data_IF_353647768232
#
_entry.id   IF_353647768232
#
_cell.length_a   1.000
_cell.length_b   1.000
_cell.length_c   1.000
_cell.angle_alpha   90.00
_cell.angle_beta   90.00
_cell.angle_gamma   90.00
#
_symmetry.space_group_name_H-M   'P 1'
#
loop_
_entity.id
_entity.type
_entity.pdbx_description
1 polymer ?
#
# COMPACT_ATOMS: atom_id res chain seq x y z
N UNK A 1 -22.39 11.50 -7.39
CA UNK A 1 -21.50 11.58 -6.60
C UNK A 1 -19.66 10.30 -6.48
N UNK A 2 -19.05 11.01 -7.61
CA UNK A 2 -17.77 10.32 -7.83
C UNK A 2 -17.37 9.10 -6.61
N UNK A 3 -17.35 8.43 -6.22
CA UNK A 3 -16.66 7.23 -5.64
C UNK A 3 -15.27 6.73 -5.78
N UNK A 4 -14.41 6.34 -4.61
CA UNK A 4 -13.26 5.91 -5.13
C UNK A 4 -13.16 5.10 -4.03
N UNK A 5 -12.18 3.98 -4.15
CA UNK A 5 -11.92 3.33 -3.50
C UNK A 5 -9.77 2.93 -3.18
N UNK A 6 -9.60 2.24 -2.41
CA UNK A 6 -7.87 1.88 -2.34
C UNK A 6 -7.66 0.99 -3.18
N UNK A 7 -6.89 0.95 -3.83
CA UNK A 7 -6.61 -0.20 -4.99
C UNK A 7 -5.31 -1.16 -4.04
N UNK A 8 -5.96 -1.99 -3.69
CA UNK A 8 -5.07 -3.27 -2.66
C UNK A 8 -5.09 -4.41 -3.47
N UNK A 9 -4.05 -4.80 -4.06
CA UNK A 9 -3.48 -5.69 -5.08
C UNK A 9 -4.37 -7.49 -3.87
N UNK A 10 -5.06 -8.03 -4.37
CA UNK A 10 -5.81 -9.19 -4.18
C UNK A 10 -4.52 -9.99 -3.02
N UNK A 11 -5.28 -11.06 -1.86
CA UNK A 11 -4.25 -11.52 -1.50
C UNK A 11 -3.97 -12.76 -2.55
N UNK A 12 -2.69 -13.03 -2.63
CA UNK A 12 -2.32 -14.47 -3.27
C UNK A 12 -1.88 -15.12 -2.35
N UNK A 13 -2.49 -16.32 -2.08
CA UNK A 13 -2.08 -17.42 -0.79
C UNK A 13 -1.07 -17.82 -1.39
N UNK A 14 -0.13 -18.33 -0.32
CA UNK A 14 1.20 -18.77 -0.62
C UNK A 14 1.13 -19.83 -1.89
N UNK A 15 2.17 -19.91 -2.41
CA UNK A 15 2.17 -21.25 -3.24
C UNK A 15 2.19 -23.03 -2.48
N UNK A 16 1.35 -23.65 -2.80
CA UNK A 16 0.93 -24.40 -2.22
C UNK A 16 -0.55 -24.79 -1.55
N UNK A 17 -1.15 -23.68 -1.31
CA UNK A 17 -2.84 -23.73 -1.67
C UNK A 17 -3.45 -22.94 -3.01
N UNK A 18 -3.75 -24.26 -3.85
CA UNK A 18 -3.76 -24.30 -5.09
C UNK A 18 -5.60 -24.42 -4.79
N UNK A 19 -6.04 -22.41 -3.97
CA UNK A 19 -7.16 -22.20 -4.63
C UNK A 19 -7.51 -21.61 -5.91
N UNK A 20 -8.44 -22.37 -7.09
CA UNK A 20 -8.59 -22.02 -8.26
C UNK A 20 -9.56 -20.96 -8.04
N UNK A 21 -9.35 -19.65 -7.75
CA UNK A 21 -10.00 -18.37 -8.07
C UNK A 21 -10.25 -17.80 -9.49
N UNK A 22 -11.86 -18.40 -9.96
CA UNK A 22 -11.78 -18.01 -11.06
C UNK A 22 -12.98 -17.01 -11.08
N UNK A 23 -12.47 -16.56 -12.12
CA UNK A 23 -13.53 -14.75 -12.15
C UNK A 23 -15.13 -15.90 -13.10
N UNK A 24 -16.24 -15.73 -12.29
CA UNK A 24 -16.97 -16.06 -13.10
C UNK A 24 -17.47 -14.88 -14.56
N UNK A 25 -18.46 -14.77 -15.47
CA UNK A 25 -19.10 -14.03 -16.15
C UNK A 25 -20.15 -13.58 -15.51
N UNK A 26 -19.87 -12.70 -14.43
CA UNK A 26 -20.78 -11.61 -13.96
C UNK A 26 -20.03 -11.17 -12.30
N UNK A 27 -18.80 -11.17 -12.42
CA UNK A 27 -17.89 -10.47 -11.18
C UNK A 27 -18.32 -10.90 -9.80
N UNK A 28 -19.42 -12.10 -9.62
CA UNK A 28 -18.96 -12.79 -8.32
C UNK A 28 -17.75 -13.67 -8.20
N UNK A 29 -16.89 -13.48 -7.23
CA UNK A 29 -15.68 -14.61 -6.54
C UNK A 29 -16.72 -15.40 -6.29
N UNK A 30 -16.06 -16.96 -6.16
CA UNK A 30 -16.30 -18.33 -5.95
C UNK A 30 -15.30 -19.05 -5.99
N UNK A 31 -14.75 -19.78 -4.34
CA UNK A 31 -14.33 -20.93 -4.70
C UNK A 31 -15.21 -21.89 -4.25
N UNK A 32 -14.33 -23.02 -5.22
CA UNK A 32 -14.45 -24.12 -5.71
C UNK A 32 -13.80 -25.16 -4.49
N UNK A 33 -14.31 -25.90 -3.83
CA UNK A 33 -14.31 -27.25 -3.03
C UNK A 33 -14.74 -28.82 -3.67
N UNK A 34 -14.42 -29.63 -3.10
CA UNK A 34 -14.54 -31.08 -3.63
C UNK A 34 -16.22 -30.98 -2.91
N UNK A 35 -17.06 -31.51 -3.73
CA UNK A 35 -18.20 -31.87 -2.97
C UNK A 35 -18.02 -32.82 -2.37
N UNK A 36 -19.03 -32.96 -1.07
CA UNK A 36 -19.01 -33.27 0.10
C UNK A 36 -20.89 -33.69 0.26
N UNK A 37 -21.27 -35.26 0.80
CA UNK A 37 -22.25 -35.44 1.19
C UNK A 37 -23.07 -34.53 1.74
N UNK A 38 -24.03 -34.08 1.51
CA UNK A 38 -25.20 -32.68 2.44
C UNK A 38 -24.72 -31.80 1.86
N UNK A 39 -23.87 -31.10 1.05
CA UNK A 39 -24.00 -29.71 0.12
C UNK A 39 -25.11 -29.83 -1.05
N UNK A 40 -25.89 -28.62 -0.99
CA UNK A 40 -26.79 -28.26 -1.79
C UNK A 40 -26.27 -28.63 -3.14
N UNK A 41 -26.72 -29.67 -4.19
CA UNK A 41 -26.98 -29.53 -5.67
C UNK A 41 -26.46 -28.56 -6.34
N UNK A 42 -27.71 -27.26 -6.06
CA UNK A 42 -27.99 -26.19 -6.69
C UNK A 42 -26.92 -25.10 -6.96
N UNK A 43 -25.69 -25.38 -5.85
CA UNK A 43 -23.96 -25.16 -5.28
C UNK A 43 -23.09 -25.97 -6.50
N UNK A 44 -23.22 -26.92 -7.00
CA UNK A 44 -23.05 -27.82 -7.98
C UNK A 44 -22.04 -26.93 -9.16
N UNK A 45 -21.00 -26.93 -9.51
CA UNK A 45 -20.10 -26.40 -10.66
C UNK A 45 -20.35 -27.35 -11.34
N UNK A 46 -20.99 -27.31 -12.50
CA UNK A 46 -21.69 -28.15 -13.38
C UNK A 46 -20.04 -27.97 -14.20
N UNK A 47 -20.30 -27.29 -15.03
CA UNK A 47 -18.62 -26.79 -15.63
C UNK A 47 -17.91 -27.50 -15.44
N UNK A 48 -16.98 -27.67 -14.41
CA UNK A 48 -16.26 -28.29 -13.58
C UNK A 48 -16.08 -29.40 -13.43
N UNK A 49 -17.63 -29.83 -13.12
CA UNK A 49 -17.56 -31.86 -13.52
C UNK A 49 -17.42 -32.21 -14.97
N UNK A 50 -17.99 -31.18 -15.99
CA UNK A 50 -18.05 -31.81 -17.46
C UNK A 50 -16.75 -31.78 -18.02
N UNK A 51 -15.27 -30.89 -17.39
CA UNK A 51 -14.33 -30.76 -17.73
C UNK A 51 -13.42 -31.70 -17.13
N UNK A 52 -13.87 -31.65 -15.47
CA UNK A 52 -12.59 -32.83 -14.86
C UNK A 52 -13.24 -34.35 -14.54
N UNK A 53 -14.58 -34.41 -14.59
CA UNK A 53 -15.41 -35.78 -13.92
C UNK A 53 -15.37 -35.62 -12.50
N UNK A 54 -15.20 -34.26 -12.05
CA UNK A 54 -15.01 -34.55 -10.55
C UNK A 54 -16.02 -33.62 -9.95
N UNK A 55 -16.94 -33.48 -9.11
CA UNK A 55 -17.73 -32.29 -8.40
C UNK A 55 -17.46 -31.73 -7.48
N UNK A 56 -17.61 -30.64 -7.80
CA UNK A 56 -17.18 -29.12 -6.56
C UNK A 56 -18.60 -28.18 -6.57
N UNK A 57 -18.46 -28.19 -5.35
CA UNK A 57 -19.30 -27.08 -5.02
C UNK A 57 -18.86 -25.62 -4.92
N UNK A 58 -20.16 -24.74 -5.31
CA UNK A 58 -19.17 -23.56 -5.01
C UNK A 58 -19.34 -23.04 -3.77
N UNK A 59 -18.68 -22.16 -2.89
CA UNK A 59 -18.40 -21.72 -1.98
C UNK A 59 -18.60 -20.03 -2.32
N UNK A 60 -19.76 -19.44 -2.28
CA UNK A 60 -20.08 -18.12 -2.05
C UNK A 60 -19.01 -17.66 -1.18
N UNK A 61 -18.10 -16.84 -1.16
CA UNK A 61 -16.99 -16.20 -0.50
C UNK A 61 -18.12 -14.99 0.20
N UNK A 62 -18.37 -14.68 0.69
CA UNK A 62 -19.25 -13.49 1.39
C UNK A 62 -17.86 -12.54 0.93
N UNK A 63 -17.92 -10.93 0.35
CA UNK A 63 -16.84 -9.89 0.18
C UNK A 63 -16.56 -10.11 1.75
N UNK A 64 -15.62 -10.88 1.54
CA UNK A 64 -14.52 -10.61 2.59
C UNK A 64 -14.34 -8.57 2.93
N UNK A 65 -14.71 -7.79 3.97
CA UNK A 65 -14.77 -6.71 3.74
C UNK A 65 -12.76 -6.41 4.03
N UNK A 66 -12.49 -5.55 3.28
CA UNK A 66 -10.96 -4.99 3.37
C UNK A 66 -11.53 -4.55 4.60
N UNK A 67 -10.24 -4.90 5.54
CA UNK A 67 -9.87 -4.18 6.82
C UNK A 67 -8.94 -2.99 6.89
N UNK A 68 -8.42 -2.16 6.79
CA UNK A 68 -7.98 -0.64 6.50
C UNK A 68 -7.17 -0.14 8.26
N UNK A 69 -5.52 -0.71 8.14
CA UNK A 69 -5.12 0.48 8.97
C UNK A 69 -3.71 1.07 8.41
N UNK A 70 -3.99 2.79 9.08
CA UNK A 70 -3.63 3.65 7.81
C UNK A 70 -2.24 4.16 9.27
N UNK A 71 -1.28 4.39 8.98
CA UNK A 71 -0.39 4.63 9.93
C UNK A 71 0.90 5.95 9.52
N UNK A 72 0.32 6.78 10.23
CA UNK A 72 0.78 8.34 9.65
C UNK A 72 2.62 8.40 10.08
N UNK A 73 3.76 8.46 9.53
CA UNK A 73 4.90 8.40 10.37
C UNK A 73 5.36 9.85 11.11
N UNK A 74 5.64 10.03 11.65
CA UNK A 74 6.13 11.18 12.78
C UNK A 74 7.21 11.25 13.14
N UNK A 75 8.70 10.57 12.32
CA UNK A 75 10.06 10.64 12.29
C UNK A 75 10.02 12.59 12.06
N UNK A 76 11.32 12.87 13.27
CA UNK A 76 12.27 14.10 12.70
C UNK A 76 11.73 14.49 11.64
N UNK A 77 12.74 13.86 10.10
CA UNK A 77 12.79 14.09 9.23
C UNK A 77 10.89 14.65 8.38
N UNK A 78 10.37 13.82 8.73
CA UNK A 78 8.93 14.36 8.41
C UNK A 78 8.54 15.65 8.72
N UNK A 79 8.80 15.90 9.94
CA UNK A 79 8.75 17.57 10.12
C UNK A 79 9.16 18.57 9.49
N UNK A 80 9.67 17.68 8.25
CA UNK A 80 10.99 19.00 7.72
C UNK A 80 10.06 19.41 6.55
N UNK A 81 10.60 20.31 5.77
CA UNK A 81 9.78 21.02 4.70
C UNK A 81 8.43 20.70 4.81
N UNK A 82 7.46 20.95 5.49
CA UNK A 82 5.97 20.57 5.81
C UNK A 82 5.77 19.13 5.33
N UNK A 83 6.50 18.31 5.28
CA UNK A 83 5.86 17.35 4.76
C UNK A 83 4.86 16.57 5.94
N UNK A 84 4.44 16.77 7.06
CA UNK A 84 3.68 15.99 7.95
C UNK A 84 2.45 17.10 7.82
N UNK A 85 2.24 18.36 7.91
CA UNK A 85 1.31 18.78 7.55
C UNK A 85 0.34 18.18 5.81
N UNK A 86 1.41 18.32 4.87
CA UNK A 86 0.63 17.50 3.83
C UNK A 86 0.39 16.59 4.10
N UNK A 87 1.07 15.03 4.84
CA UNK A 87 0.92 14.08 5.01
C UNK A 87 -0.47 14.06 5.54
N UNK A 88 -0.88 14.23 6.61
CA UNK A 88 -2.14 14.64 7.38
C UNK A 88 -3.30 15.18 6.99
N UNK A 89 -3.30 15.93 5.41
CA UNK A 89 -4.35 15.74 4.73
C UNK A 89 -4.48 14.32 3.70
N UNK A 90 -3.33 14.10 3.28
CA UNK A 90 -3.71 12.71 2.37
C UNK A 90 -4.03 11.91 3.29
N UNK A 91 -3.42 11.63 4.47
CA UNK A 91 -4.07 10.79 5.92
C UNK A 91 -5.07 10.68 6.11
N UNK A 92 -6.05 12.27 5.74
CA UNK A 92 -7.32 11.91 6.17
C UNK A 92 -8.12 12.01 4.74
N UNK A 93 -7.62 12.06 4.06
CA UNK A 93 -8.11 11.37 2.47
C UNK A 93 -8.50 10.62 2.59
N UNK A 94 -7.26 9.35 2.37
CA UNK A 94 -7.50 8.15 2.06
C UNK A 94 -8.03 7.38 3.26
N UNK A 95 -8.00 8.22 4.71
CA UNK A 95 -8.98 7.42 6.09
C UNK A 95 -10.57 7.11 5.58
N UNK A 96 -10.97 8.64 5.02
CA UNK A 96 -12.59 9.00 4.66
C UNK A 96 -12.72 7.94 3.56
N UNK A 97 -11.79 7.89 2.56
CA UNK A 97 -12.12 6.60 1.30
C UNK A 97 -12.53 5.49 2.05
N UNK A 98 -11.26 4.89 2.54
CA UNK A 98 -11.33 3.66 3.36
C UNK A 98 -12.54 2.96 4.41
N UNK A 99 -12.98 4.09 4.40
CA UNK A 99 -14.33 4.11 5.87
C UNK A 99 -15.71 3.99 4.98
N UNK A 100 -15.83 4.42 3.68
CA UNK A 100 -16.70 3.77 2.94
C UNK A 100 -16.61 2.04 2.83
N UNK A 101 -15.38 1.55 2.78
CA UNK A 101 -15.46 0.04 2.76
C UNK A 101 -15.60 -0.90 4.15
N UNK A 102 -14.87 0.44 4.78
CA UNK A 102 -14.59 -0.43 5.77
C UNK A 102 -14.42 1.03 7.50
N UNK A 103 -15.93 1.04 7.86
CA UNK A 103 -15.97 2.21 9.16
C UNK A 103 -15.46 2.00 9.92
N UNK A 104 -14.69 0.79 10.51
CA UNK A 104 -13.68 0.79 11.66
C UNK A 104 -12.14 0.98 11.21
N UNK A 105 -12.14 1.58 9.88
CA UNK A 105 -11.11 2.29 9.68
C UNK A 105 -10.19 3.65 10.29
N UNK A 106 -9.04 2.95 10.78
CA UNK A 106 -8.39 4.11 11.91
C UNK A 106 -7.31 4.85 11.11
N UNK A 107 -6.27 5.65 11.71
CA UNK A 107 -5.25 6.09 11.48
C UNK A 107 -4.64 6.05 12.61
N UNK A 108 -3.51 5.69 13.11
CA UNK A 108 -2.55 5.52 13.92
C UNK A 108 -1.45 6.62 13.55
N UNK A 109 -0.59 6.89 14.67
CA UNK A 109 0.53 7.58 14.37
C UNK A 109 2.13 6.91 14.64
N UNK A 110 2.96 7.22 14.12
CA UNK A 110 4.07 6.72 13.85
C UNK A 110 4.08 5.31 12.78
N UNK A 111 5.26 4.68 12.23
CA UNK A 111 5.15 3.30 12.07
C UNK A 111 5.10 1.96 12.68
N UNK A 112 4.40 1.20 12.33
CA UNK A 112 3.88 -0.23 12.95
C UNK A 112 4.95 -0.79 13.83
N UNK A 113 4.72 -0.73 15.19
CA UNK A 113 5.70 -1.58 15.97
C UNK A 113 5.11 -3.07 15.74
N UNK A 114 4.31 -2.95 16.34
CA UNK A 114 3.27 -3.98 16.70
C UNK A 114 2.31 -4.69 15.25
N UNK A 115 3.51 -5.64 14.20
CA UNK A 115 1.89 -5.81 13.49
C UNK A 115 1.51 -7.65 13.41
N UNK A 116 0.21 -7.63 14.15
CA UNK A 116 -0.49 -9.33 14.65
C UNK A 116 -0.48 -9.39 12.82
N UNK A 117 -0.27 -10.88 13.12
CA UNK A 117 -0.62 -11.88 11.67
C UNK A 117 -2.57 -11.38 11.66
N UNK A 118 -2.61 -10.93 10.03
CA UNK A 118 -4.02 -10.14 9.56
C UNK A 118 -4.20 -10.53 8.28
N UNK A 119 -5.31 -9.97 7.97
CA UNK A 119 -5.55 -10.33 6.80
C UNK A 119 -6.00 -8.39 6.18
N UNK A 120 -5.85 -7.75 6.82
CA UNK A 120 -6.32 -6.64 6.54
C UNK A 120 -5.14 -5.42 4.91
N UNK A 121 -5.38 -4.56 5.05
CA UNK A 121 -4.44 -3.66 4.11
C UNK A 121 -4.11 -2.40 5.47
N UNK A 122 -2.63 -2.29 4.83
CA UNK A 122 -1.74 -1.60 5.78
C UNK A 122 -1.50 -0.01 4.61
N UNK A 123 -1.94 0.52 4.83
CA UNK A 123 -1.42 2.35 4.15
C UNK A 123 -0.58 2.95 4.86
N UNK A 124 1.05 3.01 4.79
CA UNK A 124 1.91 3.44 5.46
C UNK A 124 2.20 4.90 4.29
N UNK A 125 1.87 6.24 5.44
CA UNK A 125 2.55 7.35 4.96
C UNK A 125 3.57 7.94 5.69
N UNK A 126 4.64 7.71 4.88
CA UNK A 126 5.56 8.54 5.18
C UNK A 126 7.21 8.68 4.53
N UNK A 127 7.78 9.50 4.59
CA UNK A 127 9.36 9.90 3.67
C UNK A 127 10.10 8.39 3.27
N UNK A 128 9.96 7.77 3.90
CA UNK A 128 10.92 6.56 4.19
C UNK A 128 12.33 6.73 4.01
N UNK A 129 12.83 7.59 4.29
CA UNK A 129 14.21 7.83 5.04
C UNK A 129 14.38 6.84 6.11
N UNK A 130 13.71 6.30 7.05
CA UNK A 130 14.02 5.75 8.00
C UNK A 130 13.53 3.98 7.41
N UNK A 131 14.09 3.40 8.01
CA UNK A 131 14.69 1.53 8.20
C UNK A 131 13.10 1.25 8.27
N UNK A 132 12.18 0.69 6.94
CA UNK A 132 10.84 0.11 7.68
C UNK A 132 10.90 -1.40 7.74
N UNK A 133 10.41 -1.91 8.42
CA UNK A 133 10.07 -3.28 8.91
C UNK A 133 9.60 -4.53 7.84
N UNK A 134 10.24 -4.62 6.59
CA UNK A 134 9.87 -5.42 5.79
C UNK A 134 9.32 -6.23 5.77
N UNK A 135 10.62 -7.43 6.46
CA UNK A 135 9.86 -8.49 7.26
C UNK A 135 8.72 -8.77 7.45
N UNK A 136 8.12 -7.73 8.20
CA UNK A 136 6.84 -8.19 8.93
C UNK A 136 5.60 -7.22 7.98
N UNK A 137 5.78 -6.44 7.46
CA UNK A 137 5.30 -6.02 5.74
C UNK A 137 4.89 -7.11 4.85
N UNK A 138 5.70 -7.44 4.71
CA UNK A 138 5.64 -8.50 3.25
C UNK A 138 4.89 -9.69 2.79
N UNK A 139 4.70 -9.76 4.05
CA UNK A 139 3.14 -10.68 4.21
C UNK A 139 1.86 -10.44 3.84
N UNK A 140 1.71 -8.76 3.93
CA UNK A 140 0.30 -7.99 3.92
C UNK A 140 0.43 -7.37 2.87
N UNK A 141 -0.80 -7.02 2.30
CA UNK A 141 -1.46 -6.12 1.49
C UNK A 141 -1.00 -4.35 2.21
N UNK A 142 0.33 -3.89 1.36
CA UNK A 142 0.93 -2.69 1.56
C UNK A 142 0.73 -1.64 0.62
N UNK A 143 0.05 -0.60 0.68
CA UNK A 143 -0.27 0.70 0.16
C UNK A 143 0.52 1.56 1.07
N UNK A 144 1.83 1.79 0.01
CA UNK A 144 3.23 2.66 0.38
C UNK A 144 2.51 4.49 -0.56
N UNK A 145 2.42 5.15 0.70
CA UNK A 145 2.60 6.70 -0.15
C UNK A 145 3.79 6.91 0.57
N UNK A 146 4.56 7.45 0.13
CA UNK A 146 6.08 8.23 0.39
C UNK A 146 5.79 9.51 0.09
N UNK A 147 6.15 10.52 1.00
CA UNK A 147 5.99 11.86 0.39
C UNK A 147 7.03 12.53 0.90
N UNK A 148 7.39 13.41 -0.10
CA UNK A 148 8.92 14.03 -0.07
C UNK A 148 8.57 15.93 -0.48
N UNK A 149 9.72 16.06 -0.25
CA UNK A 149 9.79 17.28 -0.31
C UNK A 149 10.56 17.97 -1.92
N UNK A 150 9.58 19.17 -2.68
CA UNK A 150 10.33 19.38 -3.42
C UNK A 150 12.20 19.56 -3.91
N UNK A 151 12.52 20.03 -2.16
CA UNK A 151 13.96 20.06 -1.92
C UNK A 151 14.49 19.29 -1.59
N UNK A 152 13.87 17.90 -1.40
CA UNK A 152 14.22 16.96 -0.90
C UNK A 152 14.97 16.20 -2.15
N UNK A 153 14.03 16.40 -3.21
CA UNK A 153 14.19 15.55 -4.46
C UNK A 153 15.14 16.42 -5.67
N UNK A 154 15.02 17.71 -5.45
CA UNK A 154 15.84 18.12 -6.25
C UNK A 154 16.32 19.18 -5.12
N UNK A 155 17.43 19.34 -4.37
CA UNK A 155 18.51 20.09 -3.64
C UNK A 155 18.42 21.57 -4.63
N UNK A 156 18.93 22.66 -4.00
CA UNK A 156 20.07 23.71 -4.26
C UNK A 156 21.31 23.42 -4.53
N UNK A 157 21.62 23.51 -5.95
CA UNK A 157 23.27 23.23 -5.92
C UNK A 157 24.05 24.26 -5.72
N UNK A 158 24.40 24.68 -4.25
CA UNK A 158 25.04 25.59 -4.21
C UNK A 158 25.82 24.99 -2.61
N UNK A 159 27.14 25.68 -2.65
CA UNK A 159 27.63 25.13 -1.30
C UNK A 159 26.71 25.55 0.06
N UNK A 160 26.67 24.48 0.73
CA UNK A 160 25.88 24.58 2.15
C UNK A 160 26.34 23.96 2.88
N UNK A 161 26.35 24.74 4.19
CA UNK A 161 26.68 23.61 5.71
C UNK A 161 25.03 22.89 5.92
N UNK A 162 25.17 21.18 5.63
CA UNK A 162 23.69 20.53 6.31
C UNK A 162 23.85 20.12 7.41
N UNK A 163 23.13 20.22 8.17
CA UNK A 163 22.60 19.35 9.24
C UNK A 163 21.66 18.55 9.59
N UNK A 164 22.32 17.11 9.75
CA UNK A 164 21.44 15.78 10.21
C UNK A 164 20.25 16.51 11.15
N UNK A 165 19.57 16.06 11.16
CA UNK A 165 18.17 16.79 11.97
C UNK A 165 18.07 15.65 13.15
N UNK A 166 18.63 14.43 13.21
CA UNK A 166 18.48 13.31 14.26
C UNK A 166 20.15 13.22 14.88
N UNK A 167 21.16 13.40 14.06
CA UNK A 167 22.93 13.61 15.23
C UNK A 167 22.76 14.93 15.17
N UNK A 168 22.15 15.80 14.58
CA UNK A 168 22.56 17.30 14.89
C UNK A 168 24.11 17.67 14.05
N UNK A 169 24.83 16.63 13.33
CA UNK A 169 26.27 16.83 13.01
C UNK A 169 25.74 17.63 11.69
N UNK A 170 26.97 18.29 11.85
CA UNK A 170 27.15 19.50 10.29
C UNK A 170 28.15 18.91 9.38
N UNK A 171 27.77 19.06 8.35
CA UNK A 171 28.85 18.33 6.51
C UNK A 171 28.40 19.49 5.92
N UNK A 172 29.88 20.13 5.37
CA UNK A 172 29.66 21.12 3.96
C UNK A 172 29.56 20.08 2.75
N UNK A 173 28.68 20.66 1.92
CA UNK A 173 27.87 20.30 1.01
C UNK A 173 28.44 20.97 -0.27
N UNK A 174 29.28 20.64 -1.11
CA UNK A 174 29.36 20.96 -2.17
C UNK A 174 28.51 20.22 -3.74
N UNK A 175 28.93 20.65 -4.68
CA UNK A 175 28.33 20.08 -6.29
C UNK A 175 28.22 18.55 -6.25
N UNK A 176 29.03 18.09 -6.04
CA UNK A 176 29.28 16.47 -6.08
C UNK A 176 29.02 15.73 -5.00
N UNK A 177 28.68 16.30 -3.91
CA UNK A 177 28.01 15.66 -2.90
C UNK A 177 26.28 15.60 -3.26
N UNK A 178 25.69 17.19 -4.19
CA UNK A 178 25.09 17.01 -3.79
C UNK A 178 24.16 16.12 -4.85
N UNK A 179 25.00 15.56 -6.35
CA UNK A 179 24.66 15.01 -7.34
C UNK A 179 25.01 13.31 -6.69
N UNK A 180 25.86 13.04 -5.58
CA UNK A 180 25.87 11.41 -5.17
C UNK A 180 24.98 11.41 -4.62
N UNK A 181 23.95 12.34 -3.39
CA UNK A 181 22.61 12.25 -2.93
C UNK A 181 21.78 11.98 -4.03
N UNK A 182 21.56 12.67 -4.96
CA UNK A 182 20.63 12.48 -6.01
C UNK A 182 20.61 11.09 -6.55
N UNK A 183 21.77 10.54 -6.96
CA UNK A 183 21.55 9.19 -7.28
C UNK A 183 21.18 7.99 -6.31
N UNK A 184 21.68 8.60 -4.87
CA UNK A 184 21.52 7.77 -4.18
C UNK A 184 19.95 7.90 -3.55
N UNK A 185 18.90 8.76 -3.34
CA UNK A 185 17.90 9.15 -3.61
C UNK A 185 17.28 8.16 -3.90
N UNK A 186 17.87 8.41 -5.75
CA UNK A 186 17.28 7.13 -6.76
C UNK A 186 17.14 6.36 -6.70
N UNK A 187 18.09 5.51 -6.43
CA UNK A 187 18.42 3.99 -5.93
C UNK A 187 17.04 3.45 -4.85
N UNK A 188 17.52 4.26 -3.60
CA UNK A 188 16.03 4.05 -2.34
C UNK A 188 14.86 4.34 -3.07
N UNK A 189 15.02 5.31 -3.28
CA UNK A 189 13.24 5.21 -4.03
C UNK A 189 12.93 4.32 -4.75
N UNK A 190 13.99 3.99 -5.50
CA UNK A 190 13.03 2.45 -6.85
C UNK A 190 13.13 1.16 -5.70
N UNK A 191 13.96 0.88 -4.57
CA UNK A 191 14.30 -0.37 -3.95
C UNK A 191 12.83 0.32 -3.18
N UNK A 192 12.57 1.26 -2.81
CA UNK A 192 11.01 1.54 -2.02
C UNK A 192 9.87 0.91 -2.89
N UNK A 193 9.88 1.56 -4.11
CA UNK A 193 8.90 1.17 -5.15
C UNK A 193 8.92 -0.09 -5.32
N UNK A 194 10.10 -0.85 -5.12
CA UNK A 194 9.77 -2.46 -5.79
C UNK A 194 9.29 -3.02 -4.58
N UNK A 195 9.75 -3.25 -3.77
CA UNK A 195 9.57 -3.57 -2.44
C UNK A 195 7.56 -3.30 -1.72
N UNK A 196 7.44 -2.17 -2.29
CA UNK A 196 6.19 -2.19 -1.87
C UNK A 196 5.25 -2.61 -3.36
N UNK A 197 5.58 -2.56 -4.08
CA UNK A 197 4.57 -3.25 -5.49
C UNK A 197 4.93 -4.66 -5.45
N UNK A 198 5.82 -5.03 -4.38
CA UNK A 198 5.81 -6.87 -3.98
C UNK A 198 4.45 -7.46 -4.27
N UNK A 199 3.55 -6.76 -2.99
CA UNK A 199 2.44 -7.10 -2.53
C UNK A 199 1.84 -6.18 -2.48
N UNK A 200 1.74 -4.89 -2.85
CA UNK A 200 0.59 -3.73 -2.63
C UNK A 200 0.73 -2.93 -3.66
N UNK A 201 1.03 -1.63 -3.42
CA UNK A 201 0.67 -0.63 -4.28
C UNK A 201 1.72 0.98 -3.58
N UNK A 202 1.96 1.59 -4.31
CA UNK A 202 3.30 2.44 -4.38
C UNK A 202 2.61 3.99 -5.25
N UNK A 203 2.70 5.16 -4.30
CA UNK A 203 2.80 6.23 -4.91
C UNK A 203 3.96 7.39 -4.01
N UNK A 204 4.51 7.82 -5.03
CA UNK A 204 5.69 9.16 -4.22
C UNK A 204 4.30 10.43 -4.46
N UNK A 205 4.36 11.13 -3.42
CA UNK A 205 3.58 12.49 -3.53
C UNK A 205 4.96 13.77 -3.29
N UNK A 206 4.75 14.78 -3.73
CA UNK A 206 4.95 15.93 -3.71
C UNK A 206 4.72 17.00 -2.53
N UNK A 207 5.08 17.56 -1.65
CA UNK A 207 4.44 18.48 -0.66
C UNK A 207 4.58 19.67 -1.73
N UNK A 208 2.84 19.84 -1.75
CA UNK A 208 2.34 21.33 -2.58
C UNK A 208 1.32 20.39 -3.60
N UNK A 209 1.89 19.52 -4.07
CA UNK A 209 0.50 18.93 -5.04
C UNK A 209 -0.55 18.11 -4.47
N UNK A 210 -1.43 18.70 -5.32
CA UNK A 210 -2.93 17.76 -5.27
C UNK A 210 -2.89 16.52 -4.63
N UNK A 211 -3.43 15.93 -4.01
CA UNK A 211 -3.15 14.36 -3.62
C UNK A 211 -3.87 13.31 -4.35
N UNK A 212 -4.79 13.81 -5.07
CA UNK A 212 -5.94 13.24 -5.37
C UNK A 212 -5.62 12.60 -6.72
N UNK A 213 -5.07 13.67 -7.81
CA UNK A 213 -4.74 13.09 -9.10
C UNK A 213 -3.16 12.36 -8.53
N UNK A 214 -2.61 12.68 -7.88
CA UNK A 214 -1.53 11.98 -8.08
C UNK A 214 -1.74 11.02 -7.06
N UNK A 215 -2.49 10.09 -6.53
CA UNK A 215 -3.17 8.83 -5.93
C UNK A 215 -3.58 8.08 -7.46
N UNK A 216 -4.37 8.69 -8.00
CA UNK A 216 -5.31 8.08 -9.15
C UNK A 216 -4.33 7.47 -10.03
N UNK A 217 -3.20 8.51 -10.68
CA UNK A 217 -2.51 8.52 -11.51
C UNK A 217 -1.30 7.13 -11.47
N UNK A 218 -1.29 7.03 -10.10
CA UNK A 218 -0.24 6.17 -9.54
C UNK A 218 -1.03 4.73 -9.31
N UNK A 219 -2.10 4.44 -9.53
CA UNK A 219 -2.60 3.75 -9.01
C UNK A 219 -3.58 2.82 -7.54
N UNK A 220 -2.92 4.18 -6.75
CA UNK A 220 -3.38 3.49 -5.27
C UNK A 220 -5.25 4.02 -4.57
N UNK A 221 -5.36 5.13 -5.98
CA UNK A 221 -6.95 5.19 -5.59
C UNK A 221 -7.36 4.67 -7.78
N UNK A 222 -8.92 3.81 -7.16
CA UNK A 222 -9.43 3.38 -8.41
C UNK A 222 -10.93 3.86 -8.47
N UNK A 223 -11.72 4.42 -9.32
CA UNK A 223 -12.52 4.90 -9.44
C UNK A 223 -13.56 3.91 -9.20
N UNK A 224 -14.85 3.83 -8.67
CA UNK A 224 -16.13 2.77 -8.35
C UNK A 224 -16.99 3.31 -9.92
#
# INVERSE_FOLDING_TARGET
MTRYRIAAKPYLPYPGERLARRKGLGGEFYELRPYAPGDEVRRVHWRAYAKTGRLYTRLETAPERARFRLFLDESESMRLHGKLPYAEKVASLLLRIARQEDPVARLERGLPRDLRPGRGVLVLLTDGLDPLPWPRLLPRRVVLVQILSPLELDPPLEEALLRDVETGEALPVGREEVEAYKKALAEHLKGLRLLALLRGRYALLRVGEAPLPGLLRQGVLELL
#
